data_IF_595242065385
#
_entry.id   IF_595242065385
#
_cell.length_a   1.000
_cell.length_b   1.000
_cell.length_c   1.000
_cell.angle_alpha   90.00
_cell.angle_beta   90.00
_cell.angle_gamma   90.00
#
_symmetry.space_group_name_H-M   'P 1'
#
loop_
_entity.id
_entity.type
_entity.pdbx_description
1 polymer ?
#
# COMPACT_ATOMS: atom_id res chain seq x y z
N UNK A 1 -14.09 16.65 23.98
CA UNK A 1 -12.77 16.42 22.86
C UNK A 1 -13.37 14.87 22.17
N UNK A 2 -13.11 14.93 21.10
CA UNK A 2 -13.42 13.53 20.28
C UNK A 2 -12.30 12.97 20.09
N UNK A 3 -12.15 11.70 20.59
CA UNK A 3 -11.33 10.51 20.48
C UNK A 3 -11.54 10.19 19.06
N UNK A 4 -9.30 9.99 18.67
CA UNK A 4 -9.31 9.98 17.87
C UNK A 4 -8.40 8.89 17.22
N UNK A 5 -8.00 7.99 16.34
CA UNK A 5 -7.62 6.81 16.27
C UNK A 5 -6.13 7.23 15.12
N UNK A 6 -4.90 6.96 15.43
CA UNK A 6 -3.68 7.55 15.11
C UNK A 6 -3.07 5.86 14.67
N UNK A 7 -3.01 5.79 13.27
CA UNK A 7 -2.50 4.19 12.91
C UNK A 7 -1.53 4.79 12.17
N UNK A 8 0.01 3.95 12.53
CA UNK A 8 1.45 4.69 11.69
C UNK A 8 1.30 3.20 11.76
N UNK A 9 2.33 3.30 10.44
CA UNK A 9 2.97 2.06 9.90
C UNK A 9 2.89 1.86 8.42
N UNK A 10 3.59 0.70 7.79
CA UNK A 10 3.68 1.01 6.27
C UNK A 10 2.67 0.95 5.54
N UNK A 11 2.92 1.31 4.20
CA UNK A 11 2.20 1.16 3.20
C UNK A 11 3.10 0.89 2.02
N UNK A 12 2.51 -0.44 1.30
CA UNK A 12 2.91 -1.47 0.79
C UNK A 12 2.28 -1.93 -1.03
N UNK A 13 3.04 -2.15 -2.16
CA UNK A 13 2.16 -2.42 -3.17
C UNK A 13 2.01 -4.25 -3.22
N UNK A 14 1.24 -4.22 -3.43
CA UNK A 14 0.40 -6.17 -3.82
C UNK A 14 0.72 -5.84 -4.68
N UNK A 15 1.62 -7.00 -5.56
CA UNK A 15 1.94 -7.12 -6.90
C UNK A 15 0.86 -8.64 -6.92
N UNK A 16 0.10 -8.78 -7.99
CA UNK A 16 -1.02 -9.93 -8.10
C UNK A 16 -0.19 -10.61 -9.11
N UNK A 17 -0.27 -11.84 -9.30
CA UNK A 17 -0.02 -12.51 -10.71
C UNK A 17 -1.14 -13.73 -10.43
N UNK A 18 -1.56 -13.69 -11.01
CA UNK A 18 -2.33 -15.16 -11.64
C UNK A 18 -1.71 -16.13 -12.94
N UNK A 19 -1.74 -17.12 -11.87
CA UNK A 19 -1.14 -18.37 -12.77
C UNK A 19 -1.70 -19.43 -12.96
N UNK A 20 -2.12 -20.71 -13.51
CA UNK A 20 -3.04 -21.95 -13.86
C UNK A 20 -2.57 -23.25 -12.91
N UNK A 21 -1.14 -22.56 -12.67
CA UNK A 21 -0.32 -23.85 -11.40
C UNK A 21 1.08 -23.66 -10.75
N UNK A 22 0.87 -23.77 -9.65
CA UNK A 22 1.95 -23.37 -8.80
C UNK A 22 3.31 -24.00 -10.00
N UNK A 23 4.47 -22.50 -10.01
CA UNK A 23 5.12 -22.99 -10.56
C UNK A 23 6.51 -23.89 -9.78
N UNK A 24 6.97 -24.94 -10.94
CA UNK A 24 7.84 -25.87 -10.21
C UNK A 24 9.17 -25.19 -10.31
N UNK A 25 10.36 -25.89 -9.73
CA UNK A 25 11.70 -25.48 -9.69
C UNK A 25 12.08 -25.05 -11.11
N UNK A 26 12.41 -23.88 -11.54
CA UNK A 26 13.53 -23.48 -12.12
C UNK A 26 12.08 -23.67 -13.64
N UNK A 27 10.95 -23.75 -13.29
CA UNK A 27 10.08 -23.09 -14.24
C UNK A 27 9.79 -21.64 -15.01
N UNK A 28 9.41 -21.44 -16.41
CA UNK A 28 9.41 -20.07 -16.65
C UNK A 28 7.82 -20.42 -16.83
N UNK A 29 7.01 -19.62 -16.20
CA UNK A 29 5.52 -19.70 -16.10
C UNK A 29 5.00 -18.23 -16.65
N UNK A 30 4.18 -18.26 -17.20
CA UNK A 30 3.72 -16.92 -18.41
C UNK A 30 2.35 -16.98 -17.22
N UNK A 31 1.92 -15.59 -16.59
CA UNK A 31 0.96 -15.27 -15.61
C UNK A 31 -0.32 -15.07 -16.93
N UNK A 32 -1.16 -15.55 -16.13
CA UNK A 32 -2.54 -15.36 -16.74
C UNK A 32 -3.26 -13.60 -16.94
N UNK A 33 -2.54 -12.88 -16.15
CA UNK A 33 -3.05 -11.94 -15.52
C UNK A 33 -2.12 -11.23 -14.45
N UNK A 34 -2.00 -10.02 -14.46
CA UNK A 34 -1.23 -8.88 -13.44
C UNK A 34 -1.66 -8.16 -13.30
N UNK A 35 -1.63 -7.51 -12.10
CA UNK A 35 -2.27 -6.24 -11.26
C UNK A 35 -1.50 -6.47 -10.45
N UNK A 36 -1.36 -4.94 -9.44
CA UNK A 36 -1.34 -4.07 -8.34
C UNK A 36 -2.16 -3.33 -7.68
N UNK A 37 -1.93 -3.63 -6.61
CA UNK A 37 -2.98 -2.88 -5.51
C UNK A 37 -2.18 -2.08 -4.57
N UNK A 38 -2.67 -1.09 -3.19
CA UNK A 38 -2.23 -0.90 -2.39
C UNK A 38 -2.32 -1.62 -1.33
N UNK A 39 -1.56 -2.27 -0.32
CA UNK A 39 -1.59 -2.94 0.66
C UNK A 39 -1.09 -2.59 1.83
N UNK A 40 -0.82 -3.47 2.80
CA UNK A 40 -0.22 -3.49 4.22
C UNK A 40 -1.18 -3.01 5.14
N UNK A 41 -1.04 -3.98 6.20
CA UNK A 41 -1.67 -3.92 7.44
C UNK A 41 -2.11 -2.89 8.00
N UNK A 42 -1.33 -1.81 8.26
CA UNK A 42 -1.44 -0.74 8.77
C UNK A 42 -2.55 0.32 7.46
N UNK A 43 -2.57 0.26 6.19
CA UNK A 43 -2.92 0.90 5.28
C UNK A 43 -4.58 0.30 5.11
N UNK A 44 -4.46 -1.19 4.99
CA UNK A 44 -5.80 -1.65 5.34
C UNK A 44 -6.74 -1.19 6.68
N UNK A 45 -6.16 -0.89 7.62
CA UNK A 45 -7.16 -1.23 9.22
C UNK A 45 -7.56 0.67 8.61
N UNK A 46 -6.57 1.12 8.49
CA UNK A 46 -7.21 3.21 8.31
C UNK A 46 -7.75 3.51 7.27
N UNK A 47 -7.51 2.56 6.05
CA UNK A 47 -8.73 2.78 5.00
C UNK A 47 -10.32 1.99 5.26
N UNK A 48 -10.04 1.02 5.83
CA UNK A 48 -11.50 0.37 6.47
C UNK A 48 -12.08 1.37 7.88
N UNK A 49 -11.52 2.04 8.81
CA UNK A 49 -11.56 3.08 9.33
C UNK A 49 -12.26 4.28 9.23
N UNK A 50 -11.31 4.99 8.06
CA UNK A 50 -11.29 6.35 7.48
C UNK A 50 -12.55 5.91 6.39
N UNK A 51 -12.79 5.04 5.90
CA UNK A 51 -13.94 4.70 4.79
C UNK A 51 -15.49 4.23 5.75
N UNK A 52 -15.22 3.76 7.12
CA UNK A 52 -16.28 3.96 7.63
C UNK A 52 -16.99 5.82 8.69
N UNK A 53 -16.32 6.18 8.36
CA UNK A 53 -16.42 7.47 9.12
C UNK A 53 -15.81 7.75 10.70
N UNK A 54 -14.41 6.71 10.90
CA UNK A 54 -13.81 7.11 11.95
C UNK A 54 -12.84 8.04 12.04
N UNK A 55 -12.96 8.65 13.19
CA UNK A 55 -11.87 10.20 13.20
C UNK A 55 -10.10 9.70 13.31
N UNK A 56 -9.66 9.13 11.79
CA UNK A 56 -8.29 8.46 12.18
C UNK A 56 -7.69 9.14 11.42
N UNK A 57 -6.39 9.31 11.76
CA UNK A 57 -5.27 9.89 11.22
C UNK A 57 -4.24 8.59 10.75
N UNK A 58 -3.73 8.81 9.75
CA UNK A 58 -2.66 7.83 8.87
C UNK A 58 -1.01 8.35 8.52
N UNK A 59 -0.51 7.90 9.49
CA UNK A 59 1.28 8.28 9.73
C UNK A 59 1.57 7.14 8.82
N UNK A 60 1.96 7.07 7.44
CA UNK A 60 2.93 6.11 6.71
C UNK A 60 4.18 6.76 5.99
N UNK A 61 5.52 5.63 6.49
CA UNK A 61 6.19 6.45 5.16
C UNK A 61 6.12 5.68 3.56
N UNK A 62 6.89 6.73 3.19
CA UNK A 62 6.41 6.45 1.85
C UNK A 62 7.78 6.47 0.90
N UNK A 63 8.58 5.75 0.31
CA UNK A 63 10.00 6.02 -0.50
C UNK A 63 9.55 6.59 -1.84
N UNK A 64 9.98 7.50 -2.17
CA UNK A 64 9.68 7.62 -3.76
C UNK A 64 10.55 7.54 -4.61
N UNK A 65 11.15 6.77 -4.15
CA UNK A 65 11.99 6.12 -5.73
C UNK A 65 11.55 4.99 -6.14
N UNK A 66 11.35 4.48 -7.90
CA UNK A 66 10.83 4.05 -8.29
C UNK A 66 9.14 3.87 -8.34
N UNK A 67 8.94 2.90 -9.14
CA UNK A 67 7.15 3.12 -9.42
C UNK A 67 6.01 2.98 -8.73
N UNK A 68 7.20 1.86 -7.48
CA UNK A 68 5.74 1.67 -6.57
C UNK A 68 5.78 3.44 -5.62
N UNK A 69 6.61 3.71 -5.40
CA UNK A 69 6.69 5.04 -4.56
C UNK A 69 5.60 6.13 -5.20
N UNK A 70 5.93 6.13 -6.70
CA UNK A 70 4.69 6.47 -7.31
C UNK A 70 3.37 6.25 -7.25
N UNK A 71 3.22 4.96 -7.23
CA UNK A 71 2.10 4.62 -7.42
C UNK A 71 1.33 4.39 -5.79
N UNK A 72 2.13 4.37 -4.38
CA UNK A 72 1.71 4.73 -2.94
C UNK A 72 1.19 6.19 -2.74
N UNK A 73 1.89 7.03 -3.73
CA UNK A 73 1.88 8.63 -3.81
C UNK A 73 0.93 8.98 -3.72
N UNK A 74 0.53 8.61 -4.75
CA UNK A 74 -0.87 9.01 -5.93
C UNK A 74 -2.42 8.29 -5.29
N UNK A 75 -1.92 7.38 -4.49
CA UNK A 75 -2.62 6.27 -4.12
C UNK A 75 -3.47 7.16 -2.45
N UNK A 76 -2.43 7.85 -2.10
CA UNK A 76 -2.61 8.29 -0.67
C UNK A 76 -2.95 9.91 -0.71
N UNK A 77 -2.43 10.73 -2.23
CA UNK A 77 -3.18 11.47 -2.07
C UNK A 77 -4.67 11.88 -2.25
N UNK A 78 -5.67 10.88 -2.56
CA UNK A 78 -6.74 10.58 -2.43
C UNK A 78 -7.40 10.33 -0.95
N UNK A 79 -6.68 10.52 -0.19
CA UNK A 79 -6.90 9.46 0.92
C UNK A 79 -6.99 10.98 2.24
N UNK A 80 -8.05 11.47 2.48
CA UNK A 80 -8.27 12.78 3.46
C UNK A 80 -7.54 12.54 4.94
N UNK A 81 -7.33 11.70 5.62
CA UNK A 81 -7.04 10.83 6.27
C UNK A 81 -5.31 10.45 6.51
N UNK A 82 -5.07 10.32 5.26
CA UNK A 82 -3.07 10.05 4.98
C UNK A 82 -2.55 11.40 5.36
N UNK A 83 -1.46 10.64 6.29
CA UNK A 83 -0.21 12.01 6.62
C UNK A 83 0.96 11.39 6.26
N UNK A 84 1.22 11.49 4.97
CA UNK A 84 2.55 10.49 4.51
C UNK A 84 3.54 11.42 4.93
N UNK A 85 4.53 10.65 4.79
CA UNK A 85 6.28 11.10 5.36
C UNK A 85 6.83 10.41 3.94
N UNK A 86 7.33 11.70 3.29
CA UNK A 86 8.27 11.29 2.22
C UNK A 86 9.66 11.05 2.42
N UNK A 87 9.97 9.97 1.76
CA UNK A 87 11.44 9.61 2.04
C UNK A 87 12.01 9.95 0.26
N UNK A 88 12.85 10.64 0.00
CA UNK A 88 13.34 10.60 -1.55
C UNK A 88 13.85 9.76 -1.79
N UNK A 89 15.28 10.08 -1.03
CA UNK A 89 16.83 8.84 -1.15
C UNK A 89 15.96 7.23 -0.78
N UNK A 90 14.64 6.76 -1.03
CA UNK A 90 14.28 5.31 -0.57
C UNK A 90 13.20 4.97 -1.06
N UNK A 91 13.08 3.25 -1.88
CA UNK A 91 12.56 3.12 -2.58
C UNK A 91 11.02 2.20 -1.73
N UNK A 92 9.77 2.28 -2.20
CA UNK A 92 8.81 1.87 -1.13
C UNK A 92 8.65 0.49 -1.61
N UNK A 93 8.31 0.08 -0.58
CA UNK A 93 8.28 -1.93 -0.39
C UNK A 93 7.00 -2.33 -1.43
N UNK A 94 7.43 -3.24 -1.65
CA UNK A 94 6.59 -4.30 -2.05
C UNK A 94 5.93 -5.48 -1.23
N UNK A 95 4.66 -6.14 -0.85
CA UNK A 95 4.52 -6.91 0.02
C UNK A 95 4.34 -8.29 -1.09
#
# INVERSE_FOLDING_TARGET
MENQVLVIGSTCVDVIIRVDHLPHTEENLEPEARGSAIGGCAYNAANILGRGGAPVTFVTPVGLQGVFGAFVRDRLQTLPFAQPVYLPNAANGCC
#
